data_IF_175985957310
#
_entry.id   IF_175985957310
#
_cell.length_a   1.000
_cell.length_b   1.000
_cell.length_c   1.000
_cell.angle_alpha   90.00
_cell.angle_beta   90.00
_cell.angle_gamma   90.00
#
_symmetry.space_group_name_H-M   'P 1'
#
loop_
_entity.id
_entity.type
_entity.pdbx_description
1 polymer ?
#
# COMPACT_ATOMS: atom_id res chain seq x y z
N UNK A 1 -2.00 -6.42 -39.16
CA UNK A 1 -3.05 -6.52 -38.55
C UNK A 1 -2.89 -7.27 -37.31
N UNK A 2 -3.27 -6.92 -36.31
CA UNK A 2 -3.23 -7.46 -34.89
C UNK A 2 -2.25 -6.88 -33.58
N UNK A 3 -3.38 -5.69 -33.44
CA UNK A 3 -3.01 -4.63 -32.08
C UNK A 3 -3.33 -5.46 -31.05
N UNK A 4 -2.51 -6.02 -30.30
CA UNK A 4 -2.92 -6.52 -28.75
C UNK A 4 -2.01 -6.29 -27.85
N UNK A 5 -1.97 -4.87 -27.63
CA UNK A 5 -1.37 -4.02 -26.24
C UNK A 5 -2.28 -2.74 -25.84
N UNK A 6 -3.42 -3.11 -25.91
CA UNK A 6 -4.51 -2.09 -24.86
C UNK A 6 -4.62 -2.55 -23.45
N UNK A 7 -3.64 -1.73 -23.07
CA UNK A 7 -3.16 -2.18 -21.33
C UNK A 7 -4.60 -2.13 -20.86
N UNK A 8 -4.59 -3.81 -20.42
CA UNK A 8 -5.68 -4.16 -19.14
C UNK A 8 -5.28 -3.70 -17.63
N UNK A 9 -4.62 -2.88 -17.79
CA UNK A 9 -4.13 -1.92 -16.52
C UNK A 9 -5.13 -0.52 -16.40
N UNK A 10 -5.83 0.01 -18.10
CA UNK A 10 -6.87 1.01 -17.97
C UNK A 10 -8.23 0.78 -18.26
N UNK A 11 -8.66 -0.74 -17.68
CA UNK A 11 -10.52 -0.75 -18.05
C UNK A 11 -10.43 -0.80 -16.13
N UNK A 12 -12.05 0.25 -16.45
CA UNK A 12 -12.44 0.98 -15.35
C UNK A 12 -13.52 -0.61 -15.68
N UNK A 13 -13.21 -1.18 -14.01
CA UNK A 13 -14.73 -2.07 -13.21
C UNK A 13 -15.16 -1.84 -12.03
N UNK A 14 -15.96 -2.64 -11.90
CA UNK A 14 -17.08 -2.77 -10.43
C UNK A 14 -15.79 -2.17 -9.15
N UNK A 15 -14.69 -3.31 -9.09
CA UNK A 15 -13.71 -3.34 -8.40
C UNK A 15 -13.25 -1.75 -8.15
N UNK A 16 -12.57 -1.17 -8.94
CA UNK A 16 -11.92 0.31 -9.06
C UNK A 16 -13.09 1.14 -8.59
N UNK A 17 -14.52 0.87 -9.17
CA UNK A 17 -15.78 2.06 -8.96
C UNK A 17 -16.03 1.88 -7.43
N UNK A 18 -15.73 0.60 -7.18
CA UNK A 18 -15.85 0.27 -5.57
C UNK A 18 -15.05 1.08 -4.49
N UNK A 19 -13.83 1.13 -4.50
CA UNK A 19 -12.62 1.64 -3.97
C UNK A 19 -12.74 3.01 -4.40
N UNK A 20 -12.84 3.70 -5.30
CA UNK A 20 -13.18 5.09 -5.45
C UNK A 20 -14.18 5.89 -4.70
N UNK A 21 -15.35 5.08 -4.55
CA UNK A 21 -16.58 5.33 -4.12
C UNK A 21 -16.06 5.65 -2.53
N UNK A 22 -15.67 4.28 -2.39
CA UNK A 22 -15.40 4.48 -1.10
C UNK A 22 -14.36 5.41 -0.19
N UNK A 23 -13.14 5.61 -1.00
CA UNK A 23 -12.38 6.97 -1.01
C UNK A 23 -12.67 8.04 -0.99
N UNK A 24 -13.57 8.24 -1.89
CA UNK A 24 -14.78 9.51 -1.79
C UNK A 24 -15.69 9.78 -0.40
N UNK A 25 -16.24 8.58 0.07
CA UNK A 25 -17.11 8.43 1.03
C UNK A 25 -16.45 8.51 2.31
N UNK A 26 -15.00 8.35 2.62
CA UNK A 26 -14.16 8.57 3.53
C UNK A 26 -13.92 9.89 3.31
N UNK A 27 -13.56 10.59 2.35
CA UNK A 27 -13.64 12.21 2.43
C UNK A 27 -14.50 12.93 2.53
N UNK A 28 -15.62 12.26 2.71
CA UNK A 28 -17.05 13.21 3.03
C UNK A 28 -17.04 12.58 4.40
N UNK A 29 -17.32 11.75 5.16
CA UNK A 29 -18.16 11.02 6.31
C UNK A 29 -16.60 10.52 7.02
N UNK A 30 -15.50 10.98 6.94
CA UNK A 30 -14.10 11.08 7.90
C UNK A 30 -14.35 9.60 8.48
N UNK A 31 -14.30 9.86 10.17
CA UNK A 31 -13.82 8.49 10.98
C UNK A 31 -15.23 8.66 11.60
N UNK A 32 -16.41 8.76 10.77
CA UNK A 32 -17.58 8.22 11.69
C UNK A 32 -18.15 6.94 10.47
N UNK A 33 -16.88 6.85 9.16
CA UNK A 33 -17.20 5.80 8.29
C UNK A 33 -16.42 4.39 9.33
N UNK A 34 -15.76 4.27 9.97
CA UNK A 34 -14.86 3.68 10.55
C UNK A 34 -15.74 2.65 11.59
N UNK A 35 -16.71 3.11 12.14
CA UNK A 35 -17.79 2.07 12.76
C UNK A 35 -18.22 1.14 11.89
N UNK A 36 -18.55 1.21 10.72
CA UNK A 36 -19.24 0.58 9.56
C UNK A 36 -18.00 -0.42 9.13
N UNK A 37 -16.24 0.54 9.03
CA UNK A 37 -15.43 -0.33 8.11
C UNK A 37 -14.57 -1.45 8.80
N UNK A 38 -14.89 -1.10 10.10
CA UNK A 38 -13.58 -1.97 10.93
C UNK A 38 -14.03 -3.45 11.20
N UNK A 39 -15.29 -3.15 11.55
CA UNK A 39 -15.67 -4.99 11.71
C UNK A 39 -15.60 -5.91 10.82
N UNK A 40 -15.91 -4.93 9.49
CA UNK A 40 -15.34 -5.78 8.10
C UNK A 40 -14.02 -6.68 8.10
N UNK A 41 -13.13 -5.35 8.32
CA UNK A 41 -11.75 -5.39 8.08
C UNK A 41 -10.99 -6.03 8.72
N UNK A 42 -11.26 -6.32 9.96
CA UNK A 42 -10.83 -7.55 11.13
C UNK A 42 -11.32 -8.68 10.62
N UNK A 43 -12.51 -9.05 10.60
CA UNK A 43 -12.07 -10.56 9.75
C UNK A 43 -12.00 -10.78 8.54
N UNK A 44 -12.08 -9.53 7.66
CA UNK A 44 -11.31 -9.96 5.98
C UNK A 44 -9.58 -9.79 6.26
N UNK A 45 -9.16 -9.27 6.57
CA UNK A 45 -7.47 -9.15 6.83
C UNK A 45 -6.89 -10.75 6.77
N UNK A 46 -7.59 -11.11 7.37
CA UNK A 46 -6.88 -12.38 8.33
C UNK A 46 -7.56 -13.87 7.44
N UNK A 47 -7.96 -13.50 6.14
CA UNK A 47 -8.45 -14.82 5.70
C UNK A 47 -7.37 -15.68 4.98
N UNK A 48 -7.82 -16.93 4.68
CA UNK A 48 -7.18 -17.46 3.72
C UNK A 48 -7.07 -17.40 2.37
N UNK A 49 -8.79 -16.84 2.04
CA UNK A 49 -8.74 -16.54 0.64
C UNK A 49 -7.83 -15.13 0.65
N UNK A 50 -7.31 -15.42 -0.10
CA UNK A 50 -6.58 -14.15 -0.75
C UNK A 50 -7.04 -12.99 -1.80
N UNK A 51 -7.98 -13.53 -2.14
CA UNK A 51 -9.06 -12.26 -3.11
C UNK A 51 -10.09 -11.29 -1.87
N UNK A 52 -10.14 -11.82 -0.80
CA UNK A 52 -10.92 -11.73 0.37
C UNK A 52 -10.01 -10.72 0.91
N UNK A 53 -8.17 -11.05 1.27
CA UNK A 53 -7.95 -10.28 1.96
C UNK A 53 -6.86 -8.98 0.92
N UNK A 54 -7.01 -9.28 -0.01
CA UNK A 54 -5.78 -8.31 -1.01
C UNK A 54 -7.06 -7.01 -1.10
N UNK A 55 -8.82 -7.67 -0.95
CA UNK A 55 -9.69 -6.59 -1.24
C UNK A 55 -9.90 -5.90 -0.03
N UNK A 56 -9.86 -6.57 1.06
CA UNK A 56 -9.59 -5.84 2.33
C UNK A 56 -8.39 -4.57 2.60
N UNK A 57 -7.04 -5.23 2.10
CA UNK A 57 -6.08 -4.10 1.75
C UNK A 57 -6.07 -3.26 1.01
N UNK A 58 -6.99 -3.42 -0.13
CA UNK A 58 -7.46 -2.04 -0.57
C UNK A 58 -8.07 -1.12 -0.05
N UNK A 59 -9.47 -1.24 0.66
CA UNK A 59 -10.21 -0.74 1.00
C UNK A 59 -9.82 -0.05 2.56
N UNK A 60 -8.70 -0.31 3.01
CA UNK A 60 -7.31 0.41 3.90
C UNK A 60 -6.96 1.28 3.18
N UNK A 61 -6.53 0.99 2.29
CA UNK A 61 -5.87 2.07 1.41
C UNK A 61 -6.68 3.31 0.88
N UNK A 62 -7.64 3.02 0.42
CA UNK A 62 -8.78 3.86 0.14
C UNK A 62 -9.14 4.79 1.18
N UNK A 63 -9.06 4.62 2.44
CA UNK A 63 -9.81 5.29 3.48
C UNK A 63 -8.42 5.72 4.56
N UNK A 64 -7.30 6.34 4.03
CA UNK A 64 -6.19 6.34 4.10
C UNK A 64 -6.52 7.80 4.34
N UNK A 65 -6.70 8.43 3.62
CA UNK A 65 -6.57 10.29 3.47
C UNK A 65 -8.04 10.71 4.16
N UNK A 66 -8.90 10.02 4.23
CA UNK A 66 -10.65 10.58 4.78
C UNK A 66 -10.50 10.53 6.12
N UNK A 67 -9.72 9.37 6.75
CA UNK A 67 -10.31 8.47 8.08
C UNK A 67 -8.71 8.58 9.04
N UNK A 68 -7.91 9.35 8.39
CA UNK A 68 -6.14 9.41 8.84
C UNK A 68 -6.48 9.44 10.89
N UNK A 69 -6.92 10.64 11.05
CA UNK A 69 -6.85 10.43 12.12
C UNK A 69 -7.53 9.05 12.90
N UNK A 70 -8.62 8.56 12.73
CA UNK A 70 -9.62 7.52 13.14
C UNK A 70 -8.57 6.09 13.19
N UNK A 71 -7.96 6.19 11.76
CA UNK A 71 -7.09 4.72 11.83
C UNK A 71 -5.74 4.80 12.52
N UNK A 72 -4.94 6.38 13.06
CA UNK A 72 -3.84 6.27 13.79
C UNK A 72 -3.93 5.45 14.52
N UNK A 73 -4.52 5.38 15.23
CA UNK A 73 -4.81 4.29 16.43
C UNK A 73 -4.05 2.85 16.25
N UNK A 74 -4.67 2.18 14.95
CA UNK A 74 -4.80 0.99 14.67
C UNK A 74 -3.74 0.80 13.82
N UNK A 75 -3.18 1.85 13.52
CA UNK A 75 -1.87 1.76 12.43
C UNK A 75 -0.63 0.77 13.30
N UNK A 76 -0.40 0.91 14.24
CA UNK A 76 0.76 0.58 15.08
C UNK A 76 1.15 -1.07 15.02
N UNK A 77 -0.34 -1.89 15.13
CA UNK A 77 -0.48 -3.12 14.13
C UNK A 77 -0.87 -3.21 13.08
N UNK A 78 -1.52 -2.64 12.38
CA UNK A 78 -1.74 -2.66 10.77
C UNK A 78 -0.12 -2.36 10.02
N UNK A 79 0.72 -1.43 9.83
CA UNK A 79 1.64 -1.14 9.60
C UNK A 79 2.18 -2.49 9.49
N UNK A 80 2.93 -3.16 10.58
CA UNK A 80 3.83 -4.13 10.50
C UNK A 80 3.11 -5.46 9.87
N UNK A 81 1.94 -5.74 9.79
CA UNK A 81 1.12 -6.75 8.95
C UNK A 81 1.18 -6.21 7.74
N UNK A 82 0.83 -5.22 7.15
CA UNK A 82 1.34 -5.00 5.55
C UNK A 82 2.58 -5.03 5.30
N UNK A 83 3.29 -4.63 5.93
CA UNK A 83 5.22 -5.00 5.43
C UNK A 83 4.91 -6.90 5.54
N UNK A 84 4.64 -7.96 6.36
CA UNK A 84 4.22 -8.84 6.10
C UNK A 84 3.77 -9.43 4.52
N UNK A 85 2.75 -8.68 4.20
CA UNK A 85 1.84 -9.00 3.17
C UNK A 85 2.87 -8.27 1.54
N UNK A 86 4.09 -7.87 2.07
CA UNK A 86 4.82 -7.13 0.66
C UNK A 86 5.65 -8.69 0.56
N UNK A 87 5.54 -9.81 1.05
CA UNK A 87 6.03 -10.98 0.79
C UNK A 87 4.84 -12.22 0.74
N UNK A 88 4.24 -12.12 0.73
CA UNK A 88 2.60 -12.41 -0.09
C UNK A 88 3.14 -13.43 -1.09
N UNK A 89 2.48 -14.78 -1.02
CA UNK A 89 2.64 -16.01 -2.57
C UNK A 89 2.07 -14.98 -3.38
N UNK A 90 1.37 -14.66 -3.35
CA UNK A 90 0.19 -13.76 -4.23
C UNK A 90 0.89 -12.29 -4.85
N UNK A 91 0.83 -12.02 -5.94
CA UNK A 91 1.28 -10.61 -6.93
C UNK A 91 0.47 -9.40 -6.46
N UNK A 92 -0.79 -9.79 -6.95
CA UNK A 92 -1.57 -8.77 -6.21
C UNK A 92 -2.14 -8.92 -4.54
N UNK A 93 -2.03 -9.24 -4.44
CA UNK A 93 -1.52 -8.88 -2.65
C UNK A 93 -0.35 -8.39 -2.68
N UNK A 94 0.76 -8.40 -2.99
CA UNK A 94 1.71 -7.61 -2.82
C UNK A 94 1.56 -6.53 -3.54
N UNK A 95 1.17 -6.27 -4.99
CA UNK A 95 0.55 -5.22 -5.54
C UNK A 95 0.15 -4.37 -4.65
N UNK A 96 -1.14 -4.35 -4.13
CA UNK A 96 -1.94 -3.57 -3.76
C UNK A 96 -1.15 -3.23 -2.15
N UNK A 97 -0.76 -4.17 -1.80
CA UNK A 97 -0.10 -3.68 -0.33
C UNK A 97 1.34 -2.40 -0.33
N UNK A 98 1.58 -2.52 -1.86
CA UNK A 98 2.90 -1.33 -2.08
C UNK A 98 1.85 -0.55 -1.75
N UNK A 99 0.55 0.27 -2.53
CA UNK A 99 0.08 1.07 -3.05
C UNK A 99 -0.39 1.60 -1.31
N UNK A 100 -1.07 0.52 -0.84
CA UNK A 100 -1.56 0.58 0.75
C UNK A 100 -0.66 1.36 1.69
N UNK A 101 0.46 1.01 1.68
CA UNK A 101 1.80 1.12 2.54
C UNK A 101 2.15 2.62 2.32
N UNK A 102 2.07 3.23 1.00
CA UNK A 102 2.08 4.16 0.90
C UNK A 102 1.52 5.77 1.08
N UNK A 103 0.19 4.78 1.23
CA UNK A 103 -0.70 5.94 1.34
C UNK A 103 -0.72 6.09 2.94
N UNK A 104 0.09 5.22 4.10
CA UNK A 104 0.01 5.75 5.04
C UNK A 104 1.61 6.04 5.59
N UNK A 105 2.37 6.76 4.36
CA UNK A 105 4.27 7.12 4.69
C UNK A 105 4.10 7.74 5.25
N UNK A 106 3.14 9.03 5.17
CA UNK A 106 3.43 10.00 6.25
C UNK A 106 3.39 10.16 7.86
N UNK A 107 2.14 8.93 8.26
CA UNK A 107 1.93 8.40 9.14
C UNK A 107 3.41 7.73 10.07
N UNK A 108 3.79 6.60 9.20
CA UNK A 108 5.29 5.73 9.08
C UNK A 108 6.31 6.58 9.36
N UNK A 109 6.76 7.37 8.81
CA UNK A 109 7.50 8.51 9.10
C UNK A 109 7.45 9.73 10.13
N UNK A 110 6.57 10.01 10.97
CA UNK A 110 6.19 10.52 12.06
C UNK A 110 6.20 9.90 13.35
N UNK A 111 5.75 8.10 13.30
CA UNK A 111 6.20 7.51 14.15
C UNK A 111 7.44 7.98 14.85
N UNK A 112 7.52 7.46 16.07
CA UNK A 112 9.00 7.89 16.73
C UNK A 112 9.50 6.24 17.02
N UNK A 113 9.34 5.37 16.55
CA UNK A 113 9.73 4.10 16.12
C UNK A 113 10.69 4.11 14.38
N UNK A 114 11.40 4.26 14.24
CA UNK A 114 12.31 4.47 13.03
C UNK A 114 12.43 2.90 12.64
N UNK A 115 12.30 1.83 13.21
CA UNK A 115 12.22 0.58 13.17
C UNK A 115 10.57 0.49 11.74
N UNK A 116 10.23 0.87 11.86
CA UNK A 116 8.93 0.60 10.94
C UNK A 116 8.92 1.58 9.71
N UNK A 117 9.82 2.64 9.53
CA UNK A 117 10.80 3.16 8.23
C UNK A 117 11.72 2.15 7.61
N UNK A 118 12.40 1.83 8.56
CA UNK A 118 13.02 1.10 7.73
C UNK A 118 12.81 -0.43 7.40
N UNK A 119 11.67 -1.12 8.11
CA UNK A 119 11.80 -2.55 7.58
C UNK A 119 10.56 -1.85 6.54
N UNK A 120 9.63 -1.11 5.83
CA UNK A 120 9.36 -0.75 5.07
C UNK A 120 9.79 -0.16 3.83
N UNK A 121 11.05 0.72 3.89
CA UNK A 121 12.16 0.91 3.04
C UNK A 121 12.43 -0.30 2.63
N UNK A 122 13.67 -1.27 3.71
CA UNK A 122 13.88 -2.32 3.17
C UNK A 122 12.75 -3.27 2.55
N UNK A 123 11.56 -3.85 2.77
CA UNK A 123 11.13 -4.70 1.82
C UNK A 123 10.26 -3.82 0.87
N UNK A 124 10.28 -2.44 0.60
CA UNK A 124 9.78 -2.63 -0.57
C UNK A 124 10.91 -1.99 -1.44
N UNK A 125 12.42 -1.91 -1.18
CA UNK A 125 13.18 -1.86 -2.01
C UNK A 125 13.71 -3.59 -2.89
N UNK A 126 13.38 -4.53 -1.89
CA UNK A 126 13.04 -6.12 -2.00
C UNK A 126 11.90 -5.90 -3.08
N UNK A 127 11.03 -4.99 -3.21
CA UNK A 127 9.67 -5.48 -4.53
C UNK A 127 10.04 -4.69 -5.82
N UNK A 128 10.95 -3.82 -5.81
CA UNK A 128 11.24 -2.99 -6.60
C UNK A 128 12.25 -3.93 -7.89
N UNK A 129 12.39 -5.06 -7.49
CA UNK A 129 13.15 -6.35 -7.62
C UNK A 129 12.65 -7.98 -8.04
N UNK A 130 11.06 -7.54 -7.72
CA UNK A 130 9.98 -8.28 -8.23
C UNK A 130 9.62 -9.50 -9.04
N UNK A 131 9.61 -10.72 -9.28
CA UNK A 131 9.95 -10.84 -10.69
C UNK A 131 8.50 -10.76 -11.46
N UNK A 132 7.37 -10.08 -10.54
CA UNK A 132 6.24 -9.97 -11.29
C UNK A 132 5.96 -8.39 -11.82
N UNK A 133 6.51 -8.18 -13.11
CA UNK A 133 6.63 -6.73 -13.46
C UNK A 133 5.14 -5.44 -13.12
N UNK A 134 4.26 -6.23 -12.50
CA UNK A 134 3.20 -5.51 -12.14
C UNK A 134 2.95 -5.51 -10.65
N UNK A 135 3.93 -5.96 -9.94
CA UNK A 135 4.76 -5.87 -8.59
C UNK A 135 5.79 -4.76 -8.61
N UNK A 136 6.56 -4.79 -9.44
CA UNK A 136 7.73 -3.72 -9.48
C UNK A 136 7.33 -2.28 -9.51
N UNK A 137 6.13 -2.20 -10.78
CA UNK A 137 5.47 -1.13 -10.84
C UNK A 137 4.61 -0.41 -9.81
N UNK A 138 3.54 -1.17 -9.14
CA UNK A 138 3.43 -0.89 -7.88
C UNK A 138 4.35 -0.31 -6.84
N UNK A 139 5.85 -0.96 -6.45
CA UNK A 139 6.56 -1.02 -5.75
C UNK A 139 7.34 0.55 -5.89
N UNK A 140 7.56 0.70 -7.44
CA UNK A 140 8.42 1.57 -8.00
C UNK A 140 7.46 3.11 -7.78
N UNK A 141 6.27 3.28 -8.02
CA UNK A 141 5.28 3.93 -7.51
C UNK A 141 5.06 4.01 -6.17
N UNK A 142 5.08 3.36 -5.38
CA UNK A 142 4.98 3.45 -3.58
C UNK A 142 6.02 4.06 -3.45
N UNK A 143 6.81 3.56 -4.04
CA UNK A 143 9.13 4.18 -3.26
C UNK A 143 8.54 5.37 -3.66
N UNK A 144 7.82 6.16 -4.91
CA UNK A 144 8.46 7.57 -5.58
C UNK A 144 7.17 8.35 -4.26
N UNK A 145 6.30 7.89 -4.07
CA UNK A 145 5.69 8.71 -2.73
C UNK A 145 6.14 8.40 -1.44
N UNK A 146 6.38 7.92 -1.06
CA UNK A 146 7.28 7.60 -0.06
C UNK A 146 8.42 8.48 -0.12
N UNK A 147 9.27 8.42 -1.57
CA UNK A 147 10.63 9.68 -0.72
C UNK A 147 10.52 10.86 -0.76
N UNK A 148 9.04 11.48 -1.54
CA UNK A 148 8.42 13.34 -1.73
C UNK A 148 8.01 12.90 0.03
N UNK A 149 7.61 12.45 0.38
CA UNK A 149 7.66 12.53 2.60
C UNK A 149 8.42 12.06 3.12
N UNK A 150 9.35 10.88 2.65
CA UNK A 150 10.85 10.96 3.50
C UNK A 150 11.94 12.11 3.92
N UNK A 151 11.90 13.15 2.37
CA UNK A 151 13.32 13.70 1.89
C UNK A 151 14.49 13.31 2.73
N UNK A 152 15.20 13.88 3.64
CA UNK A 152 16.35 13.85 4.25
C UNK A 152 16.77 13.07 5.16
N UNK A 153 15.71 12.20 5.90
CA UNK A 153 15.62 10.24 5.90
C UNK A 153 16.03 9.60 5.19
N UNK A 154 15.62 9.47 3.62
CA UNK A 154 16.51 8.82 2.87
C UNK A 154 18.05 8.72 3.14
N UNK A 155 18.91 9.90 3.53
CA UNK A 155 19.84 10.11 3.48
C UNK A 155 21.00 8.88 3.69
N UNK A 156 20.70 8.02 5.41
CA UNK A 156 21.75 6.83 5.13
C UNK A 156 21.46 5.99 4.43
N UNK A 157 20.33 5.54 3.77
CA UNK A 157 20.13 4.52 2.88
C UNK A 157 20.61 4.80 1.10
N UNK A 158 20.44 6.09 0.91
CA UNK A 158 20.67 6.54 -0.27
C UNK A 158 21.77 5.05 -1.19
N UNK A 159 22.84 4.84 -0.96
CA UNK A 159 23.70 3.64 -1.18
C UNK A 159 22.81 2.54 -1.78
N UNK A 160 22.03 2.12 -0.61
CA UNK A 160 21.13 1.30 -1.02
C UNK A 160 19.80 0.80 -1.78
N UNK A 161 19.30 2.28 -1.78
CA UNK A 161 18.37 3.01 -2.84
C UNK A 161 19.10 2.48 -4.47
N UNK A 162 20.28 3.53 -4.81
CA UNK A 162 20.23 4.25 -5.95
C UNK A 162 21.19 2.40 -6.57
N UNK A 163 21.75 1.34 -5.39
CA UNK A 163 22.18 0.38 -6.30
C UNK A 163 20.72 -0.87 -6.32
N UNK A 164 19.95 -0.79 -5.62
CA UNK A 164 18.52 -1.50 -6.25
C UNK A 164 18.60 -0.77 -7.67
N UNK A 165 18.30 0.24 -7.43
CA UNK A 165 17.18 1.35 -8.79
C UNK A 165 18.13 0.93 -10.22
N UNK A 166 19.39 0.74 -9.89
CA UNK A 166 20.23 0.26 -11.41
C UNK A 166 20.23 -1.61 -11.59
N UNK A 167 19.59 -1.88 -10.42
CA UNK A 167 19.54 -3.39 -10.81
C UNK A 167 17.65 -3.57 -10.90
N UNK A 168 17.09 -2.74 -10.78
CA UNK A 168 15.81 -3.31 -11.57
C UNK A 168 15.44 -3.43 -13.15
#
# INVERSE_FOLDING_TARGET
GCDFSVDASSEWNVRKGSAATLDVLSNVFRDELLPHLLPILDGDLFQQDWLVKEAAILALGAVAEGCANGMAPHLPTLVPYLIGCLNDSKALVRSITCWTLSRYGHWILQFPNERHFEQLLKELLGRLLDVNKRVQEAACSAFATLEEEANFELVPYLNEVVQTLCAA
#
